data_IF_069919773772
#
_entry.id   IF_069919773772
#
_cell.length_a   1.000
_cell.length_b   1.000
_cell.length_c   1.000
_cell.angle_alpha   90.00
_cell.angle_beta   90.00
_cell.angle_gamma   90.00
#
_symmetry.space_group_name_H-M   'P 1'
#
loop_
_entity.id
_entity.type
_entity.pdbx_description
1 polymer ?
#
# COMPACT_ATOMS: atom_id res chain seq x y z
N UNK A 1 -5.57 14.67 -56.00
CA UNK A 1 -5.57 13.27 -55.21
C UNK A 1 -5.21 13.84 -53.93
N UNK A 2 -6.66 13.45 -52.93
CA UNK A 2 -6.49 13.98 -51.81
C UNK A 2 -5.57 13.09 -51.21
N UNK A 3 -4.54 14.36 -50.21
CA UNK A 3 -3.33 13.44 -49.51
C UNK A 3 -4.25 13.01 -48.22
N UNK A 4 -3.81 11.58 -48.32
CA UNK A 4 -4.24 11.04 -46.46
C UNK A 4 -3.09 11.69 -45.66
N UNK A 5 -4.16 12.41 -44.76
CA UNK A 5 -3.17 12.56 -43.30
C UNK A 5 -3.11 11.35 -42.90
N UNK A 6 -2.14 10.63 -42.64
CA UNK A 6 -2.02 9.18 -41.64
C UNK A 6 -1.65 10.25 -40.55
N UNK A 7 -2.11 10.28 -39.51
CA UNK A 7 -1.88 10.18 -38.04
C UNK A 7 -0.53 9.69 -37.52
N UNK A 8 0.51 9.34 -37.46
CA UNK A 8 1.78 8.78 -36.75
C UNK A 8 1.04 8.37 -35.71
N UNK A 9 1.53 7.05 -35.58
CA UNK A 9 0.78 5.90 -34.78
C UNK A 9 0.60 6.84 -33.26
N UNK A 10 -0.52 7.52 -32.46
CA UNK A 10 -0.73 7.46 -31.33
C UNK A 10 -1.00 6.30 -30.79
N UNK A 11 -0.28 5.99 -29.56
CA UNK A 11 -1.11 4.62 -28.92
C UNK A 11 -2.17 5.40 -27.35
N UNK A 12 -3.22 4.37 -27.63
CA UNK A 12 -4.32 5.14 -27.06
C UNK A 12 -4.06 4.49 -25.90
N UNK A 13 -4.45 4.78 -24.51
CA UNK A 13 -3.91 3.70 -23.26
C UNK A 13 -5.65 4.28 -22.44
N UNK A 14 -6.45 3.16 -22.86
CA UNK A 14 -7.77 3.50 -21.80
C UNK A 14 -7.57 3.75 -20.33
N UNK A 15 -8.48 4.62 -20.06
CA UNK A 15 -8.89 4.70 -18.66
C UNK A 15 -8.80 3.57 -18.26
N UNK A 16 -8.29 3.00 -16.93
CA UNK A 16 -8.95 2.17 -16.37
C UNK A 16 -10.04 2.69 -15.65
N UNK A 17 -10.68 1.21 -15.77
CA UNK A 17 -12.32 0.88 -14.98
C UNK A 17 -11.96 -0.14 -13.83
N UNK A 18 -12.82 0.72 -12.86
CA UNK A 18 -13.41 -0.24 -11.57
C UNK A 18 -13.61 -1.77 -11.62
N UNK A 19 -12.64 -2.11 -10.98
CA UNK A 19 -12.51 -4.14 -10.86
C UNK A 19 -12.85 -4.20 -9.36
N UNK A 20 -12.93 -5.74 -9.21
CA UNK A 20 -13.10 -6.40 -7.92
C UNK A 20 -11.38 -6.35 -7.68
N UNK A 21 -11.06 -5.87 -6.43
CA UNK A 21 -9.61 -5.78 -5.61
C UNK A 21 -8.76 -6.82 -4.95
N UNK A 22 -7.59 -7.00 -4.85
CA UNK A 22 -7.02 -8.25 -3.98
C UNK A 22 -7.25 -7.99 -2.88
N UNK A 23 -6.72 -8.83 -1.97
CA UNK A 23 -6.69 -9.07 -0.71
C UNK A 23 -5.51 -8.05 -0.57
N UNK A 24 -5.10 -7.55 1.26
CA UNK A 24 -3.89 -6.82 1.20
C UNK A 24 -2.68 -7.33 1.08
N UNK A 25 -2.74 -8.46 1.00
CA UNK A 25 -1.64 -9.23 1.12
C UNK A 25 -1.31 -9.60 -0.67
N UNK A 26 -1.63 -10.11 -1.16
CA UNK A 26 -1.98 -10.14 -2.61
C UNK A 26 -1.48 -9.21 -3.08
N UNK A 27 -2.34 -8.11 -2.78
CA UNK A 27 -2.28 -6.54 -3.70
C UNK A 27 -0.31 -6.41 -3.37
N UNK A 28 -0.08 -6.29 -2.23
CA UNK A 28 1.48 -6.36 -2.10
C UNK A 28 2.50 -6.64 -2.75
N UNK A 29 2.22 -8.22 -2.89
CA UNK A 29 2.38 -9.18 -3.73
C UNK A 29 2.67 -9.09 -5.36
N UNK A 30 1.70 -8.91 -5.70
CA UNK A 30 1.12 -8.62 -7.48
C UNK A 30 1.80 -7.00 -8.07
N UNK A 31 1.80 -6.23 -7.10
CA UNK A 31 2.24 -4.86 -7.26
C UNK A 31 1.17 -4.15 -7.41
N UNK A 32 -0.44 -4.44 -7.50
CA UNK A 32 -1.43 -3.82 -7.53
C UNK A 32 -2.75 -4.09 -6.81
N UNK A 33 -3.72 -3.14 -6.56
CA UNK A 33 -4.93 -3.81 -6.07
C UNK A 33 -5.54 -4.40 -7.30
N UNK A 34 -5.75 -3.99 -7.96
CA UNK A 34 -6.30 -4.40 -9.42
C UNK A 34 -5.93 -5.31 -10.21
N UNK A 35 -6.54 -6.79 -10.33
CA UNK A 35 -6.51 -8.07 -10.99
C UNK A 35 -6.06 -8.14 -12.26
N UNK A 36 -7.13 -7.08 -13.21
CA UNK A 36 -6.71 -6.90 -14.83
C UNK A 36 -5.90 -6.21 -14.82
N UNK A 37 -4.86 -5.90 -14.05
CA UNK A 37 -3.67 -4.88 -14.39
C UNK A 37 -2.61 -6.02 -13.76
N UNK A 38 -2.93 -6.76 -13.74
CA UNK A 38 -1.84 -8.30 -13.55
C UNK A 38 -1.98 -8.83 -14.73
N UNK A 39 -1.00 -8.03 -15.01
CA UNK A 39 -0.59 -8.74 -16.64
C UNK A 39 0.30 -10.12 -16.62
N UNK A 40 0.27 -11.15 -17.64
CA UNK A 40 1.56 -12.16 -17.45
C UNK A 40 2.55 -11.17 -18.18
N UNK A 41 4.01 -10.99 -17.21
CA UNK A 41 5.04 -10.42 -17.86
C UNK A 41 5.91 -12.33 -18.48
N UNK A 42 5.96 -12.57 -19.68
CA UNK A 42 6.40 -13.76 -20.34
C UNK A 42 7.97 -14.25 -19.84
N UNK A 43 8.20 -13.82 -18.82
CA UNK A 43 9.52 -14.51 -18.28
C UNK A 43 9.88 -14.06 -16.80
N UNK A 44 8.81 -13.76 -16.24
CA UNK A 44 8.40 -13.49 -14.61
C UNK A 44 7.71 -14.98 -13.85
N UNK A 45 8.44 -15.47 -13.21
CA UNK A 45 8.09 -16.36 -12.34
C UNK A 45 6.74 -16.07 -11.50
N UNK A 46 5.48 -16.60 -11.52
CA UNK A 46 4.64 -16.09 -10.21
C UNK A 46 5.53 -15.82 -9.36
N UNK A 47 5.00 -14.48 -8.81
CA UNK A 47 5.86 -13.84 -7.40
C UNK A 47 5.33 -15.01 -6.48
N UNK A 48 6.90 -15.15 -5.71
CA UNK A 48 6.75 -15.73 -4.23
C UNK A 48 5.75 -15.40 -3.63
N UNK A 49 5.58 -15.97 -2.62
CA UNK A 49 4.37 -15.22 -1.33
C UNK A 49 5.23 -14.26 -0.37
N UNK A 50 4.93 -12.96 -0.20
CA UNK A 50 5.06 -12.20 0.09
C UNK A 50 4.92 -12.87 1.98
N UNK A 51 5.71 -13.10 2.27
CA UNK A 51 5.47 -13.86 3.98
C UNK A 51 5.99 -12.75 4.60
N UNK A 52 5.10 -13.13 5.90
CA UNK A 52 5.35 -12.31 7.15
C UNK A 52 6.28 -12.85 7.81
N UNK A 53 7.33 -12.11 8.74
CA UNK A 53 8.52 -12.74 9.74
C UNK A 53 7.86 -13.64 10.91
N UNK A 54 8.62 -14.19 11.34
CA UNK A 54 7.86 -15.33 11.97
C UNK A 54 7.56 -14.20 13.71
N UNK A 55 7.95 -13.50 13.95
CA UNK A 55 7.82 -12.75 14.91
C UNK A 55 6.68 -12.13 15.00
N UNK A 56 5.77 -11.69 16.14
CA UNK A 56 4.38 -10.79 16.21
C UNK A 56 5.18 -9.66 15.42
N UNK A 57 5.74 -8.62 16.13
CA UNK A 57 5.69 -7.59 15.27
C UNK A 57 6.21 -7.42 13.90
N UNK A 58 6.71 -8.16 13.51
CA UNK A 58 7.10 -8.54 12.13
C UNK A 58 5.64 -8.48 11.40
N UNK A 59 4.66 -9.54 11.74
CA UNK A 59 3.26 -9.94 10.72
C UNK A 59 2.82 -8.61 11.16
N UNK A 60 2.51 -7.59 12.26
CA UNK A 60 1.77 -6.50 12.53
C UNK A 60 2.25 -5.20 11.36
N UNK A 61 3.90 -5.46 11.39
CA UNK A 61 4.18 -4.05 10.69
C UNK A 61 3.91 -5.05 8.90
N UNK A 62 4.08 -6.23 8.89
CA UNK A 62 3.29 -6.81 7.41
C UNK A 62 2.19 -6.30 7.27
N UNK A 63 1.48 -6.69 7.64
CA UNK A 63 -0.34 -6.26 7.97
C UNK A 63 -0.30 -4.72 7.70
N UNK A 64 0.39 -3.66 8.53
CA UNK A 64 0.25 -2.54 8.12
C UNK A 64 1.10 -2.14 6.54
N UNK A 65 1.88 -2.74 5.97
CA UNK A 65 2.51 -2.40 4.83
C UNK A 65 1.68 -2.81 3.77
N UNK A 66 0.79 -3.81 4.09
CA UNK A 66 -0.26 -4.34 3.36
C UNK A 66 -1.07 -3.47 3.17
N UNK A 67 -2.06 -2.73 3.65
CA UNK A 67 -2.75 -1.63 3.69
C UNK A 67 -2.41 -0.33 3.37
N UNK A 68 -1.30 -0.08 3.49
CA UNK A 68 -0.41 0.97 3.26
C UNK A 68 -0.09 0.65 2.16
N UNK A 69 0.25 -0.29 0.99
CA UNK A 69 0.36 -0.24 -0.49
C UNK A 69 -1.21 0.04 -0.52
N UNK A 70 -2.42 -1.07 -0.37
CA UNK A 70 -3.70 -0.81 -0.89
C UNK A 70 -4.17 0.67 -0.97
N UNK A 71 -3.48 1.57 -0.17
CA UNK A 71 -4.11 2.89 -0.02
C UNK A 71 -3.32 3.75 -1.11
N UNK A 72 -1.77 3.32 -1.35
CA UNK A 72 -1.15 3.83 -2.11
C UNK A 72 -1.82 3.83 -3.66
N UNK A 73 -2.23 2.67 -3.50
CA UNK A 73 -2.45 2.64 -5.36
C UNK A 73 -3.89 2.83 -5.87
N UNK A 74 -4.74 2.30 -4.56
CA UNK A 74 -6.13 3.32 -4.66
C UNK A 74 -5.91 4.65 -4.85
N UNK A 75 -5.02 5.54 -3.97
CA UNK A 75 -5.16 6.93 -4.64
C UNK A 75 -4.37 7.19 -5.93
N UNK A 76 -3.73 5.92 -6.46
CA UNK A 76 -3.10 6.40 -7.88
C UNK A 76 -4.55 6.32 -8.93
N UNK A 77 -5.06 5.37 -8.56
CA UNK A 77 -6.91 5.39 -8.88
C UNK A 77 -7.78 5.84 -8.97
N UNK A 78 -8.10 6.64 -7.88
CA UNK A 78 -8.73 8.17 -7.37
C UNK A 78 -8.17 8.98 -8.01
N UNK A 79 -6.93 9.47 -8.14
CA UNK A 79 -6.40 10.55 -8.64
C UNK A 79 -6.89 10.95 -10.13
N UNK A 80 -7.77 9.93 -10.79
CA UNK A 80 -8.12 9.49 -12.52
C UNK A 80 -9.71 9.55 -12.57
N UNK A 81 -10.18 9.23 -11.34
CA UNK A 81 -11.70 8.53 -10.86
C UNK A 81 -12.21 9.49 -9.41
N UNK A 82 -11.85 10.57 -9.08
CA UNK A 82 -11.79 11.30 -7.77
C UNK A 82 -14.08 10.76 -7.64
N UNK A 83 -14.58 10.45 -8.63
CA UNK A 83 -15.86 10.77 -7.96
C UNK A 83 -16.63 8.89 -7.90
N UNK A 84 -15.51 7.93 -7.85
CA UNK A 84 -15.46 6.54 -7.79
C UNK A 84 -16.54 6.26 -6.40
N UNK A 85 -17.50 5.84 -6.47
CA UNK A 85 -17.90 5.75 -5.00
C UNK A 85 -17.66 4.56 -4.15
N UNK A 86 -17.01 3.76 -4.92
CA UNK A 86 -16.53 2.56 -4.50
C UNK A 86 -15.08 2.79 -4.36
N UNK A 87 -14.64 3.27 -4.78
CA UNK A 87 -12.94 3.40 -4.73
C UNK A 87 -13.17 4.29 -3.53
N UNK A 88 -13.82 5.59 -2.87
CA UNK A 88 -13.95 6.61 -2.20
C UNK A 88 -14.32 5.53 -0.34
N UNK A 89 -15.22 4.68 -1.00
CA UNK A 89 -15.55 4.10 0.44
C UNK A 89 -14.90 2.89 0.74
N UNK A 90 -13.95 2.27 -0.23
CA UNK A 90 -12.98 1.64 0.02
C UNK A 90 -11.58 2.32 0.88
N UNK A 91 -11.28 3.79 -0.09
CA UNK A 91 -10.57 4.74 0.64
C UNK A 91 -10.42 4.69 1.93
N UNK A 92 -11.53 5.22 2.35
CA UNK A 92 -12.31 5.67 3.71
C UNK A 92 -12.12 4.45 5.08
N UNK A 93 -12.29 3.23 4.18
CA UNK A 93 -12.16 2.03 5.22
C UNK A 93 -10.63 1.87 5.47
N UNK A 94 -9.82 1.95 4.65
CA UNK A 94 -8.35 1.67 4.67
C UNK A 94 -7.81 2.34 5.30
N UNK A 95 -7.61 3.43 4.62
CA UNK A 95 -7.24 4.57 6.01
C UNK A 95 -7.63 4.81 7.36
N UNK A 96 -9.08 4.09 7.84
CA UNK A 96 -9.30 4.14 9.28
C UNK A 96 -8.89 2.43 9.67
N UNK A 97 -8.31 1.57 9.17
CA UNK A 97 -8.17 0.70 9.14
C UNK A 97 -6.83 0.54 9.78
N UNK A 98 -6.05 1.49 8.49
CA UNK A 98 -4.23 1.70 9.16
C UNK A 98 -3.91 2.54 10.47
N UNK A 99 -5.03 3.47 10.50
CA UNK A 99 -5.03 4.42 11.36
C UNK A 99 -4.97 3.55 13.12
N UNK A 100 -5.97 2.66 12.80
CA UNK A 100 -6.18 1.68 14.26
C UNK A 100 -4.36 1.10 14.06
N UNK A 101 -4.08 0.55 13.02
CA UNK A 101 -3.23 -0.68 13.37
C UNK A 101 -1.69 -0.14 13.83
N UNK A 102 -1.42 1.34 13.38
CA UNK A 102 -0.26 2.15 13.66
C UNK A 102 -0.69 2.66 15.14
N UNK A 103 -1.78 2.52 16.11
CA UNK A 103 -2.57 2.91 17.19
C UNK A 103 -1.93 1.95 17.69
N UNK A 104 -2.46 0.46 17.64
CA UNK A 104 -2.19 -1.07 18.39
C UNK A 104 -0.65 -1.16 18.37
N UNK A 105 -0.15 -1.00 16.91
CA UNK A 105 1.52 -1.21 16.88
C UNK A 105 2.34 -0.64 17.92
N UNK A 106 1.77 0.92 17.63
CA UNK A 106 2.65 1.87 18.87
C UNK A 106 2.40 1.72 20.60
N UNK A 107 1.04 0.84 20.74
CA UNK A 107 0.86 0.52 22.04
C UNK A 107 1.58 -0.70 23.04
N UNK A 108 1.57 -1.32 21.85
CA UNK A 108 2.06 -2.65 21.93
C UNK A 108 3.94 -3.10 21.62
N UNK A 109 4.42 -1.87 20.95
CA UNK A 109 6.17 -2.03 20.60
C UNK A 109 6.36 -0.35 20.30
N UNK A 110 6.52 0.20 19.66
CA UNK A 110 7.17 1.95 19.56
C UNK A 110 6.18 2.28 18.37
N UNK A 111 6.62 3.40 18.75
CA UNK A 111 6.00 4.84 17.28
C UNK A 111 6.32 4.67 16.34
N UNK A 112 5.48 4.23 14.83
CA UNK A 112 6.69 4.08 13.82
C UNK A 112 6.46 5.63 12.82
N UNK A 113 5.60 6.06 13.36
CA UNK A 113 4.79 7.27 12.79
C UNK A 113 5.03 8.70 13.43
N UNK A 114 5.33 9.72 13.35
CA UNK A 114 5.42 10.76 14.29
C UNK A 114 3.94 10.95 14.86
N UNK A 115 2.71 11.06 13.95
CA UNK A 115 1.36 10.57 14.75
C UNK A 115 1.05 9.63 15.28
N UNK A 116 1.83 8.75 15.46
CA UNK A 116 1.51 7.32 16.08
C UNK A 116 2.44 7.33 17.63
N UNK A 117 2.85 8.78 17.81
CA UNK A 117 3.53 8.99 18.90
C UNK A 117 2.18 9.51 20.02
N UNK A 118 1.31 10.19 19.40
CA UNK A 118 0.25 10.07 20.44
C UNK A 118 -0.59 9.28 20.95
N UNK A 119 -0.79 8.92 20.01
CA UNK A 119 -1.77 7.60 19.70
C UNK A 119 -1.17 5.81 20.40
N UNK A 120 0.18 6.01 20.68
CA UNK A 120 0.82 4.64 21.61
C UNK A 120 0.95 5.10 23.41
N UNK A 121 1.84 4.17 23.94
CA UNK A 121 1.70 4.40 24.79
C UNK A 121 3.20 5.21 25.33
N UNK A 122 3.35 6.52 24.77
CA UNK A 122 4.15 6.97 24.98
C UNK A 122 3.82 8.08 26.16
N UNK A 123 4.61 8.46 26.94
CA UNK A 123 4.59 8.96 28.57
C UNK A 123 4.41 10.83 28.54
N UNK A 124 3.80 11.32 28.03
CA UNK A 124 3.54 12.81 27.98
C UNK A 124 4.91 14.10 28.57
N UNK A 125 5.56 13.29 28.96
CA UNK A 125 7.27 13.95 29.14
C UNK A 125 8.46 12.88 28.48
N UNK A 126 8.22 11.93 27.61
CA UNK A 126 9.43 11.23 26.93
C UNK A 126 9.01 11.13 25.68
N UNK A 127 9.89 11.21 24.74
CA UNK A 127 10.08 11.90 23.41
C UNK A 127 9.69 10.41 22.55
N UNK A 128 10.10 9.29 23.08
CA UNK A 128 9.77 7.83 22.57
C UNK A 128 10.26 7.80 20.79
N UNK A 129 10.28 8.47 19.92
CA UNK A 129 10.49 8.28 18.84
C UNK A 129 11.86 7.27 18.98
N UNK A 130 12.29 7.43 19.63
CA UNK A 130 13.88 6.79 19.79
C UNK A 130 13.98 5.78 20.65
N UNK A 131 12.76 5.01 20.69
CA UNK A 131 12.25 3.66 21.51
C UNK A 131 12.30 2.12 20.42
N UNK A 132 11.98 3.21 19.14
CA UNK A 132 12.15 1.58 18.18
C UNK A 132 13.45 1.29 18.11
N UNK A 133 14.12 0.24 16.84
CA UNK A 133 15.28 0.25 15.73
C UNK A 133 15.66 0.93 15.21
N UNK A 134 17.11 1.66 15.12
CA UNK A 134 16.82 2.20 14.56
C UNK A 134 16.67 2.16 12.96
N UNK A 135 17.04 2.97 11.94
CA UNK A 135 16.29 2.43 10.64
C UNK A 135 17.64 1.29 9.83
N UNK A 136 18.82 1.57 10.28
CA UNK A 136 19.92 0.61 10.20
C UNK A 136 20.90 -0.56 11.06
N UNK A 137 19.11 -0.82 11.83
CA UNK A 137 20.24 -2.25 12.72
C UNK A 137 19.09 -2.90 11.80
N UNK A 138 20.10 -4.30 11.65
CA UNK A 138 19.61 -5.40 10.80
C UNK A 138 20.11 -5.33 9.52
N UNK A 139 20.87 -5.10 9.34
CA UNK A 139 21.95 -4.87 8.01
C UNK A 139 23.17 -5.71 8.77
N UNK A 140 23.06 -6.66 9.20
CA UNK A 140 24.16 -7.59 9.47
C UNK A 140 24.21 -8.81 7.94
N UNK A 141 25.02 -8.53 7.12
CA UNK A 141 25.19 -9.57 5.92
C UNK A 141 25.96 -10.84 6.73
#
# INVERSE_FOLDING_TARGET
>A
MPKQTQSLAIASVPMQEWDEVYTPEKSLCEGTIFPNLNLPFYKADDGGPCAAGADPAARDLFQISCIGFMINDLTLYLDTHPDCPKGQSLYRKLLQERLNQLSEFAHSHYPLTQSSIVTGNCAEQKYCWDEGPAPWEGGDV
#
